data_IF_176866706414
#
_entry.id   IF_176866706414
#
_cell.length_a   1.000
_cell.length_b   1.000
_cell.length_c   1.000
_cell.angle_alpha   90.00
_cell.angle_beta   90.00
_cell.angle_gamma   90.00
#
_symmetry.space_group_name_H-M   'P 1'
#
loop_
_entity.id
_entity.type
_entity.pdbx_description
1 polymer ?
#
# COMPACT_ATOMS: atom_id res chain seq x y z
N UNK A 1 6.43 -4.01 -43.43
CA UNK A 1 5.82 -3.50 -42.23
C UNK A 1 6.79 -2.49 -41.54
N UNK A 2 6.41 -1.09 -41.34
CA UNK A 2 7.29 -0.10 -40.53
C UNK A 2 7.40 -0.21 -39.41
N UNK A 3 8.57 -0.69 -38.93
CA UNK A 3 8.83 -0.51 -37.45
C UNK A 3 8.45 0.89 -36.99
N UNK A 4 7.49 0.93 -35.77
CA UNK A 4 7.46 2.03 -34.87
C UNK A 4 8.63 2.75 -34.68
N UNK A 5 8.72 4.21 -35.26
CA UNK A 5 9.88 5.12 -34.92
C UNK A 5 10.49 5.39 -33.80
N UNK A 6 10.55 4.96 -33.10
CA UNK A 6 11.50 5.25 -31.64
C UNK A 6 12.06 5.86 -31.88
N UNK A 7 12.66 6.32 -32.78
CA UNK A 7 13.75 7.80 -32.54
C UNK A 7 13.31 8.68 -32.86
N UNK A 8 12.09 9.11 -33.23
CA UNK A 8 11.23 10.44 -32.97
C UNK A 8 10.87 10.91 -31.83
N UNK A 9 10.46 10.15 -31.11
CA UNK A 9 10.24 10.50 -29.69
C UNK A 9 11.21 11.10 -28.60
N UNK A 10 12.55 10.26 -28.88
CA UNK A 10 13.70 10.43 -28.47
C UNK A 10 14.52 12.04 -28.66
N UNK A 11 14.03 12.39 -29.99
CA UNK A 11 15.13 13.15 -30.42
C UNK A 11 14.43 14.33 -30.88
N UNK A 12 13.50 14.88 -30.16
CA UNK A 12 12.57 15.96 -30.98
C UNK A 12 13.00 16.77 -29.58
N UNK A 13 13.99 17.87 -29.80
CA UNK A 13 14.38 18.88 -28.80
C UNK A 13 13.35 20.34 -28.42
N UNK A 14 11.98 19.58 -28.58
CA UNK A 14 10.73 20.27 -28.36
C UNK A 14 10.19 19.17 -27.23
N UNK A 15 11.08 18.94 -26.12
CA UNK A 15 9.86 18.73 -24.99
C UNK A 15 9.05 17.80 -24.10
N UNK A 16 9.09 16.72 -24.99
CA UNK A 16 8.91 15.82 -24.79
C UNK A 16 9.76 14.76 -24.23
N UNK A 17 10.23 15.30 -22.83
CA UNK A 17 10.98 14.07 -22.54
C UNK A 17 10.15 12.82 -21.51
N UNK A 18 10.89 11.59 -22.29
CA UNK A 18 10.10 10.73 -21.76
C UNK A 18 10.96 10.08 -20.56
N UNK A 19 10.36 10.04 -19.43
CA UNK A 19 10.99 9.91 -18.49
C UNK A 19 10.31 8.92 -17.66
N UNK A 20 10.81 7.49 -17.82
CA UNK A 20 9.83 6.31 -16.83
C UNK A 20 9.82 6.01 -15.53
N UNK A 21 8.70 6.65 -15.09
CA UNK A 21 8.03 6.10 -13.47
C UNK A 21 8.73 4.76 -12.96
N UNK A 22 9.82 5.12 -12.07
CA UNK A 22 10.13 3.90 -11.33
C UNK A 22 9.61 3.88 -10.38
N UNK A 23 9.59 2.15 -9.95
CA UNK A 23 9.05 1.42 -9.13
C UNK A 23 9.52 1.28 -7.47
N UNK A 24 10.77 1.68 -7.33
CA UNK A 24 11.94 1.77 -6.72
C UNK A 24 11.93 3.06 -5.91
N UNK A 25 11.46 4.30 -6.79
CA UNK A 25 11.59 5.46 -5.87
C UNK A 25 9.91 6.33 -5.12
N UNK A 26 9.96 5.25 -4.18
CA UNK A 26 8.81 5.68 -3.26
C UNK A 26 9.04 6.02 -1.74
N UNK A 27 8.50 6.29 -0.83
CA UNK A 27 8.27 6.24 0.41
C UNK A 27 7.46 5.91 1.74
N UNK A 28 7.08 5.24 2.08
CA UNK A 28 6.08 4.55 3.38
C UNK A 28 6.40 5.60 4.55
N UNK A 29 5.22 5.87 4.56
CA UNK A 29 5.48 6.48 6.22
C UNK A 29 3.81 5.90 6.81
N UNK A 30 4.00 5.06 8.42
CA UNK A 30 3.01 4.61 8.31
C UNK A 30 2.55 4.51 9.97
N UNK A 31 1.88 5.33 10.27
CA UNK A 31 1.42 6.13 11.64
C UNK A 31 0.41 5.07 12.38
N UNK A 32 0.77 4.86 13.33
CA UNK A 32 -0.27 3.38 14.04
C UNK A 32 -0.95 4.68 15.03
N UNK A 33 -2.41 4.06 15.17
CA UNK A 33 -2.48 4.09 16.17
C UNK A 33 -2.65 4.96 17.66
N UNK A 34 -3.32 6.09 18.22
CA UNK A 34 -2.56 6.56 19.80
C UNK A 34 -2.60 5.41 20.38
N UNK A 35 -1.78 5.21 21.39
CA UNK A 35 -0.75 4.53 22.47
C UNK A 35 -0.35 3.09 21.67
N UNK A 36 -0.42 2.91 20.62
CA UNK A 36 0.63 2.30 19.90
C UNK A 36 2.10 2.75 19.69
N UNK A 37 3.02 2.48 20.13
CA UNK A 37 4.76 3.18 20.04
C UNK A 37 4.93 3.43 18.60
N UNK A 38 5.10 4.49 18.26
CA UNK A 38 5.57 4.59 16.87
C UNK A 38 7.16 4.35 16.61
N UNK A 39 7.11 3.72 15.41
CA UNK A 39 8.64 2.91 15.46
C UNK A 39 9.39 3.23 13.68
N UNK A 40 10.23 3.86 13.90
CA UNK A 40 10.98 4.62 12.90
C UNK A 40 11.31 3.45 11.87
N UNK A 41 11.47 2.03 12.17
CA UNK A 41 11.84 0.79 11.81
C UNK A 41 9.92 0.45 10.61
N UNK A 42 9.29 1.05 10.94
CA UNK A 42 7.69 1.04 9.79
C UNK A 42 7.76 1.55 8.74
N UNK A 43 8.95 2.96 8.78
CA UNK A 43 9.43 3.23 7.12
C UNK A 43 10.42 2.74 6.62
N UNK A 44 11.61 2.34 7.54
CA UNK A 44 13.01 1.77 7.17
C UNK A 44 13.14 0.78 7.03
N UNK A 45 11.94 -0.85 7.13
CA UNK A 45 12.55 -1.87 6.61
C UNK A 45 10.84 -2.13 5.97
N UNK A 46 10.69 -1.21 5.22
CA UNK A 46 9.56 -1.55 4.05
C UNK A 46 10.48 -1.91 3.02
N UNK A 47 9.92 -3.06 2.43
CA UNK A 47 11.03 -3.86 1.14
C UNK A 47 9.92 -3.38 -0.24
N UNK A 48 8.75 -3.53 0.40
CA UNK A 48 7.91 -3.31 -0.91
C UNK A 48 6.44 -2.70 -0.48
N UNK A 49 5.53 -2.53 -1.24
CA UNK A 49 4.12 -1.94 -1.18
C UNK A 49 3.26 -2.92 -2.57
N UNK A 50 2.48 -3.06 -2.12
CA UNK A 50 1.40 -3.16 -3.48
C UNK A 50 -0.14 -3.60 -3.27
N UNK A 51 -0.69 -2.69 -3.97
CA UNK A 51 -2.16 -3.33 -4.06
C UNK A 51 -2.77 -1.43 -3.87
N UNK A 52 -1.87 -0.38 -4.59
CA UNK A 52 -2.40 0.51 -4.60
C UNK A 52 -3.37 1.33 -5.62
N UNK A 53 -4.31 0.22 -5.84
CA UNK A 53 -5.60 0.64 -6.72
C UNK A 53 -6.69 1.11 -6.47
N UNK A 54 -6.64 2.21 -5.88
CA UNK A 54 -7.56 3.39 -6.14
C UNK A 54 -8.61 3.11 -6.19
N UNK A 55 -9.12 3.26 -7.75
CA UNK A 55 -10.11 3.22 -8.69
C UNK A 55 -9.88 1.86 -9.24
N UNK A 56 -11.15 1.49 -8.27
CA UNK A 56 -11.74 0.18 -8.61
C UNK A 56 -12.59 0.06 -9.47
N UNK A 57 -12.38 -1.19 -10.32
CA UNK A 57 -13.56 -1.57 -11.36
C UNK A 57 -15.10 -0.96 -11.73
N UNK A 58 -15.63 -0.15 -12.82
CA UNK A 58 -16.67 0.06 -12.89
C UNK A 58 -17.68 -1.05 -13.62
N UNK A 59 -18.81 -1.62 -13.01
CA UNK A 59 -19.48 -2.35 -13.83
C UNK A 59 -20.41 -1.34 -14.92
N UNK A 60 -20.21 -1.82 -16.08
CA UNK A 60 -21.18 -1.36 -17.30
C UNK A 60 -22.43 -1.80 -17.31
N UNK A 61 -23.32 -1.49 -16.47
CA UNK A 61 -24.71 -1.51 -17.12
C UNK A 61 -25.51 -1.00 -18.46
N UNK A 62 -26.23 -2.50 -18.80
CA UNK A 62 -26.79 -1.71 -20.18
C UNK A 62 -28.39 -1.83 -20.22
N UNK A 63 -28.98 -1.06 -20.97
CA UNK A 63 -30.22 -0.84 -21.27
C UNK A 63 -30.77 -1.48 -22.57
N UNK A 64 -31.23 -2.35 -23.00
CA UNK A 64 -31.87 -2.21 -24.35
C UNK A 64 -33.40 -1.50 -24.36
N UNK A 65 -32.93 -0.93 -25.60
CA UNK A 65 -34.75 -0.13 -26.07
C UNK A 65 -34.92 -1.29 -27.47
N UNK A 66 -35.88 -0.71 -28.11
CA UNK A 66 -36.72 -1.41 -28.89
C UNK A 66 -35.69 -1.54 -30.11
N UNK A 67 -34.92 -1.04 -30.14
CA UNK A 67 -33.75 -0.92 -31.58
C UNK A 67 -32.64 0.02 -31.47
N UNK A 68 -32.15 -0.33 -30.20
CA UNK A 68 -31.11 0.13 -29.82
C UNK A 68 -30.44 -0.88 -28.50
N UNK A 69 -29.49 -0.93 -27.90
CA UNK A 69 -28.57 -0.61 -26.44
C UNK A 69 -27.64 0.05 -26.30
N UNK A 70 -27.99 0.79 -24.88
CA UNK A 70 -27.17 1.52 -24.51
C UNK A 70 -26.25 1.45 -22.95
N UNK A 71 -25.10 1.48 -23.10
CA UNK A 71 -24.63 1.28 -22.04
C UNK A 71 -24.02 2.27 -21.35
N UNK A 72 -24.44 2.45 -20.08
CA UNK A 72 -23.46 3.56 -18.95
C UNK A 72 -22.66 2.74 -17.56
N UNK A 73 -22.03 3.84 -16.79
CA UNK A 73 -21.23 3.57 -15.81
C UNK A 73 -22.11 3.44 -14.84
N UNK A 74 -21.83 1.98 -13.78
CA UNK A 74 -22.49 1.63 -12.50
C UNK A 74 -21.87 2.27 -11.51
N UNK A 75 -22.08 1.98 -10.66
CA UNK A 75 -21.26 2.10 -9.30
C UNK A 75 -19.96 1.00 -9.07
N UNK A 76 -18.97 1.34 -8.27
CA UNK A 76 -18.06 0.43 -8.34
C UNK A 76 -18.66 -0.55 -6.95
N UNK A 77 -18.07 -1.70 -6.96
CA UNK A 77 -19.12 -2.43 -6.20
C UNK A 77 -18.48 -2.59 -4.66
N UNK A 78 -16.88 -1.84 -4.71
CA UNK A 78 -16.46 -1.58 -3.25
C UNK A 78 -15.15 -0.47 -3.28
N UNK A 79 -15.11 0.23 -2.69
CA UNK A 79 -14.70 1.47 -2.51
C UNK A 79 -13.21 1.38 -1.16
N UNK A 80 -13.06 -0.19 -0.36
CA UNK A 80 -12.03 0.01 0.26
C UNK A 80 -10.84 -0.32 -0.10
N UNK A 81 -9.50 0.03 0.14
CA UNK A 81 -8.68 -0.67 -0.49
C UNK A 81 -7.52 -1.81 0.18
N UNK A 82 -7.46 -2.54 -0.27
CA UNK A 82 -6.35 -3.41 0.50
C UNK A 82 -5.01 -2.91 0.05
N UNK A 83 -3.97 -2.65 1.13
CA UNK A 83 -2.34 -2.19 1.04
C UNK A 83 -2.06 -3.50 1.45
N UNK A 84 -0.72 -4.16 0.53
CA UNK A 84 0.12 -4.97 1.27
C UNK A 84 1.43 -4.36 1.08
N UNK A 85 1.89 -4.44 2.27
CA UNK A 85 3.31 -4.32 3.34
C UNK A 85 4.67 -5.23 3.27
N UNK A 86 5.59 -5.73 2.57
CA UNK A 86 6.42 -6.24 3.28
C UNK A 86 7.72 -5.48 3.83
N UNK A 87 8.08 -6.28 4.88
CA UNK A 87 9.11 -6.00 6.14
C UNK A 87 10.22 -6.60 5.96
N UNK A 88 11.58 -6.05 5.53
CA UNK A 88 12.44 -6.99 6.40
C UNK A 88 12.38 -6.68 8.01
N UNK A 89 12.53 -7.92 8.81
CA UNK A 89 12.66 -8.14 10.16
C UNK A 89 14.12 -8.04 10.30
N UNK A 90 14.50 -6.80 11.51
CA UNK A 90 15.51 -6.78 11.94
C UNK A 90 15.58 -7.28 13.75
N UNK A 91 16.50 -7.78 14.20
CA UNK A 91 16.20 -7.89 15.75
C UNK A 91 17.34 -7.12 16.46
N UNK A 92 18.30 -6.19 15.69
CA UNK A 92 19.58 -6.10 16.40
C UNK A 92 19.05 -4.49 16.98
N UNK A 93 17.78 -4.13 17.26
CA UNK A 93 17.49 -2.76 17.97
C UNK A 93 16.73 -3.39 19.30
N UNK A 94 17.13 -2.59 19.64
CA UNK A 94 16.83 -2.56 21.42
C UNK A 94 15.00 -2.80 21.49
N UNK A 95 14.62 -3.79 22.51
CA UNK A 95 13.47 -4.35 22.73
C UNK A 95 12.04 -3.19 22.20
N UNK A 96 12.48 -2.02 22.56
CA UNK A 96 11.69 -1.13 21.99
C UNK A 96 10.70 -0.60 20.65
N UNK A 97 12.12 -1.09 19.72
CA UNK A 97 12.12 -0.38 18.16
C UNK A 97 11.51 -1.52 17.57
N UNK A 98 11.43 -2.89 17.99
CA UNK A 98 10.69 -3.91 17.40
C UNK A 98 9.85 -4.18 17.05
N UNK A 99 10.07 -4.03 14.57
CA UNK A 99 8.81 -3.75 14.54
C UNK A 99 7.46 -4.75 14.41
N UNK A 100 7.81 -5.91 15.15
CA UNK A 100 6.97 -6.83 15.04
C UNK A 100 5.54 -6.91 16.38
N UNK A 101 6.85 -6.17 17.25
CA UNK A 101 6.19 -6.11 18.84
C UNK A 101 5.09 -4.92 18.33
N UNK A 102 5.20 -3.79 17.26
CA UNK A 102 4.41 -2.59 17.12
C UNK A 102 3.56 -3.07 16.53
N UNK A 103 3.98 -3.98 15.24
CA UNK A 103 2.27 -4.45 14.63
C UNK A 103 1.75 -5.65 15.80
N UNK A 104 2.22 -5.93 16.53
CA UNK A 104 1.28 -6.80 17.51
C UNK A 104 0.52 -6.32 18.58
N UNK A 105 1.03 -5.26 18.73
CA UNK A 105 0.35 -4.02 19.75
C UNK A 105 -0.63 -2.92 18.81
N UNK A 106 -0.96 -3.00 17.69
CA UNK A 106 -1.90 -2.75 16.88
C UNK A 106 -2.47 -3.54 16.47
N UNK A 107 -2.70 -4.40 16.24
CA UNK A 107 -3.35 -5.66 16.32
C UNK A 107 -4.05 -6.05 17.11
N UNK A 108 -3.45 -6.04 18.79
CA UNK A 108 -4.39 -6.32 19.94
C UNK A 108 -5.52 -5.40 20.32
N UNK A 109 -4.73 -4.27 19.35
CA UNK A 109 -6.27 -3.60 19.84
C UNK A 109 -7.25 -3.48 19.28
N UNK A 110 -7.13 -3.83 18.22
CA UNK A 110 -7.96 -4.49 17.24
C UNK A 110 -9.38 -6.02 17.70
N UNK A 111 -8.23 -6.46 18.23
CA UNK A 111 -8.86 -7.54 19.02
C UNK A 111 -7.33 -8.70 19.70
N UNK A 112 -8.12 -8.51 20.92
CA UNK A 112 -6.87 -9.38 21.88
C UNK A 112 -7.40 -10.30 21.86
N UNK A 113 -6.37 -11.38 21.48
CA UNK A 113 -6.46 -13.27 21.76
C UNK A 113 -6.53 -14.08 22.97
N UNK A 114 -5.83 -13.40 23.46
CA UNK A 114 -5.92 -13.41 25.19
C UNK A 114 -7.35 -13.35 26.15
N UNK A 115 -8.26 -12.27 25.78
CA UNK A 115 -9.21 -11.97 26.62
C UNK A 115 -10.39 -11.88 25.67
N UNK A 116 -10.19 -12.20 24.23
CA UNK A 116 -11.70 -12.10 23.45
C UNK A 116 -11.91 -10.35 23.02
N UNK A 117 -11.74 -9.78 23.77
CA UNK A 117 -12.02 -8.74 23.76
C UNK A 117 -11.91 -7.95 21.97
N UNK A 118 -12.47 -7.28 21.85
CA UNK A 118 -12.89 -6.44 20.55
C UNK A 118 -12.78 -4.94 20.69
N UNK A 119 -11.72 -4.43 19.71
CA UNK A 119 -11.67 -2.41 20.29
C UNK A 119 -12.53 -2.14 19.37
N UNK A 120 -13.02 -0.86 19.72
CA UNK A 120 -13.98 -0.09 18.82
C UNK A 120 -12.76 0.66 17.49
N UNK A 121 -13.53 0.72 16.43
CA UNK A 121 -12.49 1.29 15.19
C UNK A 121 -11.86 2.51 15.57
N UNK A 122 -12.45 3.52 16.15
CA UNK A 122 -11.92 4.66 16.32
C UNK A 122 -9.96 4.90 16.89
N UNK A 123 -10.24 3.35 18.00
CA UNK A 123 -9.17 3.22 18.47
C UNK A 123 -7.90 2.05 17.73
N UNK A 124 -7.98 1.71 16.43
CA UNK A 124 -7.20 0.87 16.17
C UNK A 124 -6.97 1.44 15.19
N UNK A 125 -7.76 2.39 14.40
CA UNK A 125 -7.12 2.78 13.01
C UNK A 125 -6.12 3.84 12.85
N UNK A 126 -5.33 3.46 12.07
CA UNK A 126 -3.86 4.18 11.70
C UNK A 126 -4.07 5.10 10.06
N UNK A 127 -3.06 5.26 9.99
CA UNK A 127 -2.71 6.30 8.17
C UNK A 127 -1.73 5.84 7.78
N UNK A 128 -2.01 5.46 6.69
CA UNK A 128 -0.57 5.25 5.64
C UNK A 128 -0.52 6.30 4.75
N UNK A 129 0.88 6.39 4.49
CA UNK A 129 1.26 7.82 2.98
C UNK A 129 2.03 7.10 2.72
N UNK A 130 1.90 7.26 1.24
CA UNK A 130 3.20 6.22 0.20
C UNK A 130 3.37 7.76 -0.81
N UNK A 131 4.74 8.01 -0.67
CA UNK A 131 5.07 8.93 -1.70
C UNK A 131 5.67 8.67 -2.59
N UNK A 132 5.51 8.93 -3.75
CA UNK A 132 6.15 8.42 -4.97
C UNK A 132 6.97 9.42 -5.95
N UNK A 133 8.31 9.33 -6.31
CA UNK A 133 9.07 10.28 -6.87
C UNK A 133 9.78 9.75 -8.17
N UNK A 134 10.25 11.29 -8.63
CA UNK A 134 10.76 11.51 -10.32
C UNK A 134 12.15 11.16 -10.15
N UNK A 135 12.79 10.49 -11.01
CA UNK A 135 14.18 10.78 -10.56
C UNK A 135 15.35 11.93 -10.28
N UNK A 136 14.39 13.05 -10.39
CA UNK A 136 15.40 14.60 -9.90
C UNK A 136 15.19 14.35 -8.30
N UNK A 137 13.80 13.86 -8.00
CA UNK A 137 13.40 13.76 -6.52
C UNK A 137 12.37 14.63 -6.28
N UNK A 138 11.92 14.89 -7.04
CA UNK A 138 10.53 15.70 -6.77
C UNK A 138 9.04 14.78 -6.63
N UNK A 139 8.39 14.64 -5.70
CA UNK A 139 7.35 14.04 -5.34
C UNK A 139 6.00 14.88 -7.02
N UNK A 140 6.16 13.14 -7.32
CA UNK A 140 4.53 13.57 -8.07
C UNK A 140 3.58 12.96 -8.23
N UNK A 141 3.74 11.80 -7.15
CA UNK A 141 2.62 10.93 -6.37
C UNK A 141 2.63 11.05 -5.23
N UNK A 142 1.27 11.53 -4.34
CA UNK A 142 1.28 11.28 -2.96
C UNK A 142 -0.27 10.33 -2.64
N UNK A 143 -0.35 8.90 -1.85
CA UNK A 143 -1.21 8.89 -1.68
C UNK A 143 -1.44 8.52 -0.22
N UNK A 144 -2.78 9.10 0.19
CA UNK A 144 -3.20 9.31 1.99
C UNK A 144 -3.92 8.08 2.49
N UNK A 145 -3.89 7.08 2.68
CA UNK A 145 -4.83 6.40 3.00
C UNK A 145 -5.16 6.53 4.31
N UNK A 146 -6.63 6.51 4.99
CA UNK A 146 -6.97 6.70 6.34
C UNK A 146 -7.48 5.78 6.43
N UNK A 147 -8.08 5.82 7.69
CA UNK A 147 -8.60 4.53 8.66
C UNK A 147 -8.06 3.40 8.08
N UNK A 148 -6.85 3.10 8.35
CA UNK A 148 -6.30 1.77 7.89
C UNK A 148 -6.39 0.78 9.20
N UNK A 149 -6.35 -0.18 9.17
CA UNK A 149 -6.39 -1.24 9.93
C UNK A 149 -5.76 -2.61 9.22
N UNK A 150 -5.18 -3.27 10.33
CA UNK A 150 -4.55 -5.01 9.64
C UNK A 150 -5.56 -5.85 9.76
N UNK A 151 -5.52 -6.59 8.28
CA UNK A 151 -6.39 -7.46 7.86
C UNK A 151 -5.69 -8.83 7.84
N UNK A 152 -4.55 -8.62 7.43
CA UNK A 152 -3.72 -10.33 7.68
C UNK A 152 -3.54 -10.88 8.90
N UNK A 153 -2.68 -12.19 9.04
CA UNK A 153 -2.17 -12.60 10.08
C UNK A 153 -0.91 -12.20 10.35
N UNK A 154 -0.70 -11.67 11.22
CA UNK A 154 1.22 -11.64 11.99
C UNK A 154 1.65 -12.76 11.74
N UNK A 155 2.83 -13.33 10.96
CA UNK A 155 3.32 -14.39 10.80
C UNK A 155 4.06 -13.99 9.70
N UNK A 156 5.55 -14.78 10.03
CA UNK A 156 6.76 -14.98 8.72
C UNK A 156 6.23 -15.13 8.10
N UNK A 157 6.10 -14.91 6.83
CA UNK A 157 5.88 -15.39 5.14
C UNK A 157 7.21 -16.35 4.88
N UNK A 158 8.48 -16.22 5.26
CA UNK A 158 9.13 -17.20 5.41
C UNK A 158 8.72 -18.78 5.85
N UNK A 159 9.14 -19.98 5.40
CA UNK A 159 9.26 -20.52 6.34
C UNK A 159 10.48 -21.05 7.07
N UNK A 160 10.48 -21.31 8.60
CA UNK A 160 11.52 -21.41 9.71
C UNK A 160 12.46 -22.48 9.01
N UNK A 161 13.48 -22.59 8.37
CA UNK A 161 14.00 -23.70 8.00
C UNK A 161 15.40 -24.07 8.50
N UNK A 162 15.93 -24.95 8.99
CA UNK A 162 16.88 -25.15 9.54
C UNK A 162 18.33 -24.83 8.03
N UNK A 163 17.94 -25.04 6.98
CA UNK A 163 18.82 -25.35 5.76
C UNK A 163 18.88 -24.02 5.20
N UNK A 164 17.96 -22.95 5.61
CA UNK A 164 18.23 -21.80 4.81
C UNK A 164 18.73 -20.55 5.57
N UNK A 165 19.10 -19.88 5.21
CA UNK A 165 19.68 -18.76 5.94
C UNK A 165 19.40 -17.13 5.29
N UNK A 166 18.18 -17.59 4.59
CA UNK A 166 17.24 -16.89 4.27
C UNK A 166 16.95 -15.86 4.91
N UNK A 167 16.70 -13.94 5.12
CA UNK A 167 16.34 -13.22 6.01
C UNK A 167 14.63 -13.35 6.24
N UNK A 168 14.05 -13.63 7.50
CA UNK A 168 13.06 -13.61 7.77
C UNK A 168 11.65 -12.30 6.80
N UNK A 169 11.28 -12.30 6.75
CA UNK A 169 9.81 -11.42 6.08
C UNK A 169 9.14 -11.27 6.59
N UNK A 170 7.89 -10.17 6.67
CA UNK A 170 6.72 -10.47 7.05
C UNK A 170 6.05 -9.70 6.31
N UNK A 171 5.04 -9.75 5.91
CA UNK A 171 3.94 -9.41 5.14
C UNK A 171 3.05 -8.67 5.94
N UNK A 172 2.00 -7.62 5.94
CA UNK A 172 0.95 -7.26 6.26
C UNK A 172 0.39 -6.29 5.16
N UNK A 173 -1.15 -7.09 5.29
CA UNK A 173 -2.06 -5.70 4.87
C UNK A 173 -3.11 -5.63 5.57
N UNK A 174 -2.93 -4.44 5.50
CA UNK A 174 -4.09 -2.88 5.62
C UNK A 174 -5.32 -3.03 4.87
N UNK A 175 -6.39 -2.80 5.41
CA UNK A 175 -7.51 -2.20 4.78
C UNK A 175 -7.45 -0.83 4.95
N UNK A 176 -8.08 0.22 3.94
CA UNK A 176 -8.37 1.38 4.04
C UNK A 176 -9.73 1.45 3.87
N UNK A 177 -10.30 2.56 4.50
CA UNK A 177 -11.92 2.65 3.87
C UNK A 177 -11.89 3.95 3.17
N UNK A 178 -10.93 4.92 3.31
CA UNK A 178 -10.89 6.76 2.69
C UNK A 178 -9.12 6.52 2.19
N UNK A 179 -9.27 7.11 1.16
CA UNK A 179 -7.91 7.68 0.29
C UNK A 179 -8.27 9.09 -0.38
N UNK A 180 -6.61 9.65 -0.39
CA UNK A 180 -6.48 10.75 -0.69
C UNK A 180 -5.30 10.61 -1.40
N UNK A 181 -6.00 11.30 -3.28
CA UNK A 181 -4.85 10.93 -4.03
C UNK A 181 -4.50 12.56 -4.33
N UNK A 182 -2.95 13.19 -4.85
CA UNK A 182 -2.81 14.42 -4.65
C UNK A 182 -1.62 13.74 -5.94
N UNK A 183 -1.53 14.47 -7.26
CA UNK A 183 -0.58 14.57 -8.00
C UNK A 183 -0.10 15.42 -8.35
N UNK A 184 0.80 15.60 -7.82
CA UNK A 184 1.95 17.37 -8.14
C UNK A 184 1.87 17.54 -9.73
#
# INVERSE_FOLDING_TARGET
MALPHYSQDQTSKKGMQYEPVQANLFEVTILPPAGVADSPLLIQHVNSIAGLDLYKAIEAKTQKFKFATRSYAGMPSETSVDVTVNFSLNLNNSNQAYLYKTLRQWYNKQFDPQTGVMGLKKDYVGTLVVVQFNRAGDIYRTVTLEDCFITSALGFTTELNYESADPATLEVIWRSDAFKEVLA
#
